data_IF_343301785107
#
_entry.id   IF_343301785107
#
_cell.length_a   1.000
_cell.length_b   1.000
_cell.length_c   1.000
_cell.angle_alpha   90.00
_cell.angle_beta   90.00
_cell.angle_gamma   90.00
#
_symmetry.space_group_name_H-M   'P 1'
#
loop_
_entity.id
_entity.type
_entity.pdbx_description
1 polymer ?
#
# COMPACT_ATOMS: atom_id res chain seq x y z
N UNK A 1 3.16 28.28 1.13
CA UNK A 1 2.29 27.70 2.34
C UNK A 1 3.14 26.42 3.03
N UNK A 2 2.41 25.77 4.16
CA UNK A 2 3.13 24.71 4.49
C UNK A 2 2.19 23.96 5.25
N UNK A 3 2.32 22.42 5.07
CA UNK A 3 1.23 21.61 5.56
C UNK A 3 2.08 20.42 5.50
N UNK A 4 1.12 19.64 7.06
CA UNK A 4 1.91 18.51 7.46
C UNK A 4 0.48 17.67 7.56
N UNK A 5 0.84 16.44 6.89
CA UNK A 5 0.12 14.86 6.56
C UNK A 5 0.76 13.75 7.31
N UNK A 6 -0.36 13.06 7.63
CA UNK A 6 -0.65 11.53 8.14
C UNK A 6 -1.01 10.83 7.39
N UNK A 7 -0.57 9.14 6.95
CA UNK A 7 -1.39 7.91 5.97
C UNK A 7 -0.30 6.80 6.54
N UNK A 8 -1.26 5.82 6.77
CA UNK A 8 -1.12 4.55 7.34
C UNK A 8 -0.79 4.34 5.60
N UNK A 9 0.43 2.81 5.96
CA UNK A 9 0.68 1.35 4.97
C UNK A 9 -0.71 0.84 4.79
N UNK A 10 -0.22 0.05 3.82
CA UNK A 10 -1.87 -1.24 3.71
C UNK A 10 -1.17 -2.14 2.88
N UNK A 11 -2.12 -3.19 3.40
CA UNK A 11 -2.01 -4.79 2.77
C UNK A 11 -2.93 -4.66 1.35
N UNK A 12 -2.24 -5.33 0.39
CA UNK A 12 -3.48 -5.50 -0.54
C UNK A 12 -4.14 -6.82 -0.31
N UNK A 13 -5.90 -6.46 -0.85
CA UNK A 13 -6.87 -7.31 -0.55
C UNK A 13 -6.64 -8.19 -1.95
N UNK A 14 -6.76 -7.98 -3.02
CA UNK A 14 -6.50 -8.32 -4.55
C UNK A 14 -5.76 -6.42 -5.07
N UNK A 15 -4.38 -7.60 -5.46
CA UNK A 15 -3.56 -6.46 -5.78
C UNK A 15 -3.04 -6.35 -7.45
N UNK A 16 -2.98 -5.14 -7.52
CA UNK A 16 -2.45 -5.02 -8.80
C UNK A 16 -1.01 -5.51 -9.26
N UNK A 17 -0.97 -6.35 -10.72
CA UNK A 17 0.30 -6.64 -10.84
C UNK A 17 0.78 -6.05 -12.24
N UNK A 18 1.32 -5.56 -12.66
CA UNK A 18 1.71 -4.82 -14.00
C UNK A 18 1.28 -3.39 -14.00
N UNK A 19 2.12 -2.93 -15.03
CA UNK A 19 1.60 -1.21 -15.45
C UNK A 19 1.36 -1.33 -17.25
N UNK A 20 0.29 -0.73 -17.48
CA UNK A 20 0.03 -0.16 -18.57
C UNK A 20 0.78 0.76 -18.95
N UNK A 21 1.10 1.89 -18.37
CA UNK A 21 1.40 3.23 -18.44
C UNK A 21 2.51 3.39 -16.76
N UNK A 22 4.07 3.10 -17.29
CA UNK A 22 4.31 2.98 -16.04
C UNK A 22 4.91 4.67 -15.89
N UNK A 23 5.06 5.79 -16.79
CA UNK A 23 5.25 7.38 -16.11
C UNK A 23 3.45 7.61 -15.05
N UNK A 24 2.37 7.28 -15.62
CA UNK A 24 1.26 7.54 -15.12
C UNK A 24 1.25 6.56 -13.63
N UNK A 25 2.04 5.76 -13.80
CA UNK A 25 1.48 4.16 -12.96
C UNK A 25 0.55 3.78 -12.95
N UNK A 26 -0.19 3.84 -14.31
CA UNK A 26 -1.61 2.97 -14.09
C UNK A 26 -1.33 1.48 -14.32
N UNK A 27 -2.25 0.93 -13.23
CA UNK A 27 -1.97 -0.73 -13.17
C UNK A 27 -2.81 -1.45 -14.36
N UNK A 28 -2.73 -2.62 -14.82
CA UNK A 28 -3.51 -3.27 -15.88
C UNK A 28 -5.44 -3.49 -15.69
N UNK A 29 -5.19 -3.78 -13.94
CA UNK A 29 -6.83 -4.19 -13.48
C UNK A 29 -6.74 -2.99 -12.30
N UNK A 30 -7.70 -3.03 -11.87
CA UNK A 30 -8.05 -2.46 -10.30
C UNK A 30 -7.61 -3.50 -9.37
N UNK A 31 -7.64 -2.81 -7.80
CA UNK A 31 -6.92 -3.27 -6.80
C UNK A 31 -7.64 -3.06 -5.56
N UNK A 32 -7.82 -4.10 -4.55
CA UNK A 32 -8.33 -3.56 -3.31
C UNK A 32 -7.26 -3.63 -2.45
N UNK A 33 -7.54 -2.51 -1.49
CA UNK A 33 -6.46 -2.84 -0.09
C UNK A 33 -7.12 -2.38 1.10
N UNK A 34 -6.77 -3.15 2.56
CA UNK A 34 -6.98 -2.11 3.65
C UNK A 34 -5.62 -1.50 4.44
N UNK A 35 -5.98 -0.29 4.85
CA UNK A 35 -4.95 0.73 6.08
C UNK A 35 -4.43 -0.39 6.67
N UNK A 36 -3.21 -0.47 7.34
CA UNK A 36 -3.00 -0.63 8.52
C UNK A 36 -2.21 0.10 9.81
N UNK A 37 -2.94 0.22 10.83
CA UNK A 37 -2.44 1.29 11.73
C UNK A 37 -1.98 0.14 12.89
N UNK A 38 -1.32 0.91 14.58
CA UNK A 38 -0.47 2.23 13.95
C UNK A 38 0.90 2.71 13.39
N UNK A 39 0.67 2.26 12.69
CA UNK A 39 2.03 2.14 11.26
C UNK A 39 2.02 3.20 10.25
N UNK A 40 2.55 4.36 10.30
CA UNK A 40 2.33 5.95 9.37
C UNK A 40 3.46 6.17 8.93
N UNK A 41 3.42 6.71 7.61
CA UNK A 41 3.96 7.74 7.26
C UNK A 41 3.85 9.05 7.78
N UNK A 42 4.95 10.33 8.08
CA UNK A 42 4.05 11.57 8.15
C UNK A 42 4.99 12.39 7.31
N UNK A 43 4.39 13.42 6.57
CA UNK A 43 5.41 14.44 5.76
C UNK A 43 4.81 15.56 5.89
N UNK A 44 5.44 16.52 6.29
CA UNK A 44 5.46 18.20 5.64
C UNK A 44 6.56 18.74 4.82
N UNK A 45 5.70 19.25 3.84
CA UNK A 45 5.47 20.08 2.47
C UNK A 45 5.37 21.40 2.71
N UNK A 46 6.18 22.19 1.98
CA UNK A 46 6.24 23.52 2.32
C UNK A 46 6.77 24.23 0.64
N UNK A 47 6.11 25.13 -0.18
CA UNK A 47 6.19 25.57 -1.53
C UNK A 47 6.92 26.93 -0.78
N UNK A 48 8.31 27.41 -1.00
CA UNK A 48 9.03 28.69 -0.70
C UNK A 48 9.65 29.00 -2.00
N UNK A 49 9.07 30.33 -2.29
CA UNK A 49 10.16 31.22 -3.37
C UNK A 49 11.28 31.82 -3.31
N UNK A 50 11.65 31.69 -2.03
CA UNK A 50 13.33 32.03 -1.42
C UNK A 50 14.33 30.96 -1.68
N UNK A 51 13.96 29.67 -1.95
CA UNK A 51 14.77 28.26 -2.36
C UNK A 51 15.52 28.27 -3.82
N UNK A 52 16.38 27.94 -3.76
CA UNK A 52 17.21 28.09 -4.57
C UNK A 52 16.89 26.97 -5.91
N UNK A 53 16.60 25.21 -4.81
CA UNK A 53 16.40 24.41 -5.05
C UNK A 53 15.25 23.51 -4.81
N UNK A 54 14.59 22.35 -5.07
CA UNK A 54 14.08 21.37 -4.02
C UNK A 54 14.91 20.63 -3.27
N UNK A 55 14.50 20.25 -1.79
CA UNK A 55 15.03 19.81 -0.98
C UNK A 55 14.18 18.73 -0.30
N UNK A 56 14.47 17.30 -0.64
CA UNK A 56 13.92 16.35 -0.16
C UNK A 56 14.93 15.68 1.16
N UNK A 57 14.12 15.01 2.15
CA UNK A 57 14.50 14.31 3.60
C UNK A 57 13.24 13.45 3.78
N UNK A 58 14.39 12.42 3.86
CA UNK A 58 13.83 10.98 4.69
C UNK A 58 14.24 10.36 5.51
N UNK A 59 13.15 9.94 6.81
CA UNK A 59 13.94 9.99 8.18
C UNK A 59 15.36 10.48 8.35
N UNK A 60 15.52 11.71 8.30
CA UNK A 60 16.54 12.88 8.44
C UNK A 60 17.59 12.78 7.40
N UNK A 61 17.62 11.72 6.46
CA UNK A 61 18.69 11.94 5.21
C UNK A 61 18.12 12.08 3.86
N UNK A 62 18.87 13.23 3.54
CA UNK A 62 18.70 13.91 2.49
C UNK A 62 18.36 12.33 1.16
N UNK A 63 17.19 12.90 0.01
CA UNK A 63 17.09 11.21 -0.70
C UNK A 63 17.45 11.81 -2.09
N UNK A 64 17.94 11.20 -3.10
CA UNK A 64 18.97 11.30 -4.04
C UNK A 64 18.60 10.11 -5.00
N UNK A 65 19.06 10.18 -6.29
CA UNK A 65 18.58 9.59 -7.46
C UNK A 65 17.19 9.04 -7.59
N UNK A 66 16.97 7.80 -7.87
CA UNK A 66 15.06 7.35 -8.18
C UNK A 66 14.43 8.21 -6.93
N UNK A 67 14.80 8.29 -5.95
CA UNK A 67 13.60 8.48 -4.95
C UNK A 67 13.69 9.78 -4.66
N UNK A 68 14.27 10.53 -5.27
CA UNK A 68 14.21 11.64 -5.97
C UNK A 68 13.21 12.21 -6.26
N UNK A 69 13.72 11.51 -7.99
CA UNK A 69 13.17 11.89 -9.03
C UNK A 69 11.24 11.38 -8.73
N UNK A 70 11.24 10.03 -8.23
CA UNK A 70 9.96 9.79 -7.85
C UNK A 70 8.79 10.97 -6.80
N UNK A 71 9.78 11.71 -6.05
CA UNK A 71 9.27 12.90 -5.30
C UNK A 71 9.23 13.69 -6.21
N UNK A 72 10.05 14.18 -6.47
CA UNK A 72 9.59 15.34 -7.97
C UNK A 72 8.62 15.28 -8.60
N UNK A 73 8.40 13.97 -9.28
CA UNK A 73 6.96 13.73 -9.98
C UNK A 73 5.86 13.88 -9.28
N UNK A 74 5.63 13.82 -7.96
CA UNK A 74 4.50 14.04 -7.53
C UNK A 74 4.18 15.45 -7.66
N UNK A 75 5.42 16.19 -7.01
CA UNK A 75 5.67 17.69 -6.39
C UNK A 75 5.69 18.43 -7.88
N UNK A 76 6.04 18.13 -9.35
CA UNK A 76 5.75 18.81 -10.37
C UNK A 76 4.07 18.54 -10.64
N UNK A 77 3.78 17.96 -10.57
CA UNK A 77 2.34 17.10 -10.67
C UNK A 77 1.26 18.35 -10.11
N UNK A 78 1.75 18.76 -8.88
CA UNK A 78 1.24 19.61 -7.87
C UNK A 78 1.11 20.73 -8.34
N UNK A 79 2.20 21.45 -9.01
CA UNK A 79 3.06 22.65 -9.35
C UNK A 79 1.96 22.98 -10.72
N UNK A 80 1.91 21.67 -11.51
CA UNK A 80 1.14 21.97 -12.56
C UNK A 80 -0.42 22.34 -12.15
N UNK A 81 -1.16 21.55 -11.48
CA UNK A 81 -2.35 21.66 -10.86
C UNK A 81 -2.63 22.76 -10.50
N UNK A 82 -1.84 23.40 -9.73
CA UNK A 82 -1.90 24.82 -8.42
C UNK A 82 -1.40 26.22 -9.81
N UNK A 83 -1.11 25.92 -10.73
CA UNK A 83 0.08 27.12 -11.49
C UNK A 83 1.30 27.77 -11.06
N UNK A 84 1.74 27.32 -9.98
CA UNK A 84 3.06 27.66 -8.77
C UNK A 84 4.62 27.13 -9.69
N UNK A 85 5.37 27.93 -9.48
CA UNK A 85 6.61 27.46 -9.54
C UNK A 85 7.30 27.49 -8.35
N UNK A 86 7.23 27.51 -7.61
CA UNK A 86 7.93 27.43 -5.90
C UNK A 86 8.83 26.52 -5.84
N UNK A 87 9.74 26.18 -5.14
CA UNK A 87 10.80 25.54 -4.69
C UNK A 87 9.83 24.58 -3.69
N UNK A 88 10.00 23.38 -3.36
CA UNK A 88 9.46 22.65 -2.13
C UNK A 88 10.75 22.26 -1.09
N UNK A 89 10.77 22.33 0.32
CA UNK A 89 11.00 22.06 1.26
C UNK A 89 10.03 20.68 1.51
N UNK A 90 10.29 19.59 1.38
CA UNK A 90 9.89 18.36 1.58
C UNK A 90 10.84 17.17 2.64
N UNK A 91 10.08 17.00 4.06
CA UNK A 91 10.42 16.01 4.74
C UNK A 91 9.70 15.00 5.42
N UNK A 92 9.75 14.08 5.33
CA UNK A 92 9.41 12.35 5.59
C UNK A 92 9.60 11.82 6.53
N UNK A 93 8.76 11.03 7.56
CA UNK A 93 9.05 10.52 8.68
C UNK A 93 8.26 9.02 9.23
N UNK A 94 8.77 8.04 9.15
CA UNK A 94 8.46 6.81 8.97
C UNK A 94 8.08 6.79 10.93
N UNK A 95 7.15 5.89 11.38
CA UNK A 95 7.35 5.17 12.55
C UNK A 95 7.76 3.85 12.55
N UNK A 96 8.13 3.40 11.29
CA UNK A 96 8.33 1.59 11.12
C UNK A 96 9.55 1.65 10.45
N UNK A 97 10.38 1.12 10.68
CA UNK A 97 11.57 0.68 9.65
C UNK A 97 11.00 0.18 8.26
N UNK A 98 11.90 0.86 7.47
CA UNK A 98 11.92 0.94 5.79
C UNK A 98 12.37 -0.06 5.87
N UNK A 99 12.13 -0.93 4.60
CA UNK A 99 12.45 -2.22 3.81
C UNK A 99 12.25 -3.41 4.37
N UNK A 100 11.24 -3.76 5.05
CA UNK A 100 10.76 -4.76 5.31
C UNK A 100 10.04 -5.18 5.03
N UNK A 101 9.28 -4.48 3.98
CA UNK A 101 8.08 -5.06 3.08
C UNK A 101 6.67 -4.46 3.51
N UNK A 102 6.00 -3.60 4.38
CA UNK A 102 4.94 -3.96 4.54
C UNK A 102 4.61 -1.99 4.33
N UNK A 103 4.68 -1.58 2.55
CA UNK A 103 3.90 -0.68 2.28
C UNK A 103 4.69 0.75 2.41
N UNK A 104 5.68 0.82 2.88
CA UNK A 104 6.70 2.41 3.21
C UNK A 104 5.99 3.30 2.01
N UNK A 105 6.01 2.90 1.00
CA UNK A 105 5.86 3.95 -0.07
C UNK A 105 4.41 4.11 -0.42
N UNK A 106 3.81 2.93 0.17
CA UNK A 106 2.09 4.18 0.07
C UNK A 106 2.22 4.58 0.93
N UNK A 107 1.96 4.22 2.35
CA UNK A 107 1.76 5.71 3.73
C UNK A 107 3.02 6.59 2.97
N UNK A 108 4.17 7.10 2.87
CA UNK A 108 4.72 7.62 2.26
C UNK A 108 4.10 8.83 1.00
N UNK A 109 4.06 8.25 -0.11
CA UNK A 109 3.77 9.06 -1.27
C UNK A 109 2.13 9.56 -1.05
N UNK A 110 1.34 8.81 -0.19
CA UNK A 110 -0.01 9.22 0.13
C UNK A 110 0.04 10.64 1.17
N UNK A 111 0.87 10.37 2.39
CA UNK A 111 1.35 11.50 3.08
C UNK A 111 1.58 12.50 2.27
N UNK A 112 2.71 12.44 1.61
CA UNK A 112 3.10 13.49 0.69
C UNK A 112 2.34 14.02 -0.19
N UNK A 113 1.41 13.41 -0.91
CA UNK A 113 0.11 14.53 -1.91
C UNK A 113 -0.68 14.93 -1.06
N UNK A 114 -1.17 14.68 0.13
CA UNK A 114 -2.13 15.37 1.08
C UNK A 114 -1.80 16.63 1.70
N UNK A 115 -0.17 16.37 1.82
CA UNK A 115 0.72 17.38 2.23
C UNK A 115 0.71 18.74 1.11
N UNK A 116 1.04 18.03 -0.15
CA UNK A 116 1.83 19.15 -1.41
C UNK A 116 0.41 19.85 -1.69
N UNK A 117 -0.80 19.11 -1.85
CA UNK A 117 -1.88 19.85 -1.88
C UNK A 117 -2.46 20.54 -1.07
N UNK A 118 -2.42 20.30 -0.01
CA UNK A 118 -3.03 21.47 0.67
C UNK A 118 -2.15 22.55 1.32
N UNK A 119 -0.36 22.42 1.16
CA UNK A 119 0.27 23.18 1.14
C UNK A 119 0.50 24.26 -0.11
N UNK A 120 0.23 23.50 -1.48
CA UNK A 120 0.20 24.26 -2.70
C UNK A 120 -1.51 25.35 -2.91
N UNK A 121 -2.87 24.98 -1.42
CA UNK A 121 -3.44 25.70 -1.74
C UNK A 121 -4.73 25.37 -2.75
N UNK A 122 -4.89 23.49 -2.96
CA UNK A 122 -5.67 23.17 -3.71
C UNK A 122 -7.04 22.78 -3.25
N UNK A 123 -8.18 23.18 -3.49
CA UNK A 123 -9.21 22.08 -2.88
C UNK A 123 -9.47 20.74 -3.69
N UNK A 124 -9.18 19.53 -3.10
CA UNK A 124 -9.46 18.68 -3.76
C UNK A 124 -10.14 17.03 -2.82
N UNK A 125 -10.61 16.71 -3.35
CA UNK A 125 -11.30 15.12 -2.47
C UNK A 125 -10.27 14.61 -2.98
N UNK A 126 -10.52 13.49 -1.49
CA UNK A 126 -9.78 12.21 -1.22
C UNK A 126 -9.45 11.57 -3.01
N UNK A 127 -10.53 10.96 -3.52
CA UNK A 127 -10.62 10.39 -4.93
C UNK A 127 -9.50 11.33 -5.91
N UNK A 128 -9.68 12.06 -5.59
CA UNK A 128 -8.82 13.13 -6.79
C UNK A 128 -7.46 13.47 -5.81
N UNK A 129 -7.05 13.20 -5.03
CA UNK A 129 -5.46 13.21 -4.11
C UNK A 129 -5.26 11.81 -4.81
N UNK A 130 -5.85 11.09 -4.86
CA UNK A 130 -5.43 9.52 -4.56
C UNK A 130 -4.61 9.45 -6.32
N UNK A 131 -4.87 10.10 -7.48
CA UNK A 131 -4.75 10.13 -9.31
C UNK A 131 -3.00 11.22 -8.63
N UNK A 132 -2.54 12.03 -7.57
CA UNK A 132 -1.71 12.23 -7.48
C UNK A 132 -0.50 11.63 -6.39
N UNK A 133 -1.50 11.31 -5.01
CA UNK A 133 -0.22 9.99 -4.72
C UNK A 133 -0.04 8.73 -5.85
N UNK A 134 -0.95 8.41 -6.86
CA UNK A 134 -0.52 7.53 -7.60
C UNK A 134 0.53 7.52 -8.07
N UNK A 135 1.44 8.76 -9.01
CA UNK A 135 2.72 9.38 -9.76
C UNK A 135 3.43 8.79 -8.97
N UNK A 136 3.46 9.09 -7.47
CA UNK A 136 4.65 8.33 -6.86
C UNK A 136 4.51 6.96 -6.28
N UNK A 137 3.73 6.23 -6.31
CA UNK A 137 3.51 5.19 -6.21
C UNK A 137 1.77 4.86 -6.20
N UNK A 138 1.68 3.57 -6.93
CA UNK A 138 0.36 3.29 -7.46
C UNK A 138 -0.59 2.47 -6.47
N UNK A 139 -0.02 2.21 -5.06
CA UNK A 139 -0.18 1.79 -4.06
C UNK A 139 -0.80 2.80 -2.95
N UNK A 140 -0.14 3.99 -3.14
CA UNK A 140 -0.55 5.03 -2.51
C UNK A 140 -1.63 6.01 -2.73
N UNK A 141 -1.96 5.69 -3.83
CA UNK A 141 -3.64 6.04 -4.24
C UNK A 141 -5.03 5.50 -3.19
N UNK A 142 -4.72 4.42 -2.58
CA UNK A 142 -5.63 3.52 -1.60
C UNK A 142 -5.65 3.83 -0.28
N UNK A 143 -3.96 3.80 -0.20
CA UNK A 143 -3.68 4.61 1.42
C UNK A 143 -3.93 6.59 1.64
N UNK A 144 -4.04 7.36 0.40
CA UNK A 144 -4.86 8.32 0.69
C UNK A 144 -6.50 8.38 1.29
N UNK A 145 -7.20 7.29 0.57
CA UNK A 145 -8.31 6.83 0.58
C UNK A 145 -9.14 6.18 2.16
N UNK A 146 -8.06 5.27 2.83
CA UNK A 146 -7.54 4.79 4.01
C UNK A 146 -9.14 3.68 3.97
N UNK A 147 -8.99 3.30 5.09
CA UNK A 147 -9.83 1.65 5.47
C UNK A 147 -9.40 0.53 4.48
N UNK A 148 -10.73 0.23 4.26
CA UNK A 148 -11.18 -0.23 2.82
C UNK A 148 -11.32 0.15 1.22
N UNK A 149 -10.65 -0.14 0.68
CA UNK A 149 -10.07 0.67 -0.44
C UNK A 149 -9.65 0.36 -1.73
N UNK A 150 -11.11 0.81 -3.28
CA UNK A 150 -10.51 0.12 -4.13
C UNK A 150 -10.31 1.46 -5.10
N UNK A 151 -8.87 0.97 -5.64
CA UNK A 151 -8.81 1.80 -6.78
C UNK A 151 -8.62 0.65 -8.17
N UNK A 152 -9.82 1.94 -8.43
CA UNK A 152 -10.48 1.66 -10.28
C UNK A 152 -8.82 2.16 -11.32
N UNK A 153 -8.87 0.73 -12.15
CA UNK A 153 -7.85 1.50 -13.26
C UNK A 153 -7.99 2.13 -14.16
N UNK A 154 -9.43 2.58 -14.49
CA UNK A 154 -9.74 3.73 -14.66
C UNK A 154 -9.61 3.37 -16.66
N UNK A 155 -10.07 4.44 -17.53
CA UNK A 155 -9.75 4.69 -18.94
C UNK A 155 -8.55 5.52 -19.09
N UNK A 156 -8.27 6.15 -18.50
CA UNK A 156 -6.96 7.55 -18.51
C UNK A 156 -6.70 7.95 -17.02
N UNK A 157 -5.82 8.68 -16.72
CA UNK A 157 -5.26 9.00 -16.00
C UNK A 157 -5.84 9.76 -14.60
N UNK A 158 -6.75 10.97 -15.37
CA UNK A 158 -8.12 11.06 -14.24
C UNK A 158 -9.15 10.14 -13.83
N UNK A 159 -9.95 9.47 -14.25
CA UNK A 159 -10.18 7.39 -14.18
C UNK A 159 -9.73 6.94 -12.97
N UNK A 160 -8.28 6.72 -13.15
CA UNK A 160 -7.70 6.30 -12.16
C UNK A 160 -7.49 6.69 -10.79
N UNK A 161 -8.51 6.32 -9.97
CA UNK A 161 -8.90 7.25 -8.56
C UNK A 161 -8.93 5.59 -7.77
N UNK A 162 -8.85 5.95 -6.44
CA UNK A 162 -9.13 5.21 -5.46
C UNK A 162 -10.40 6.03 -4.76
N UNK A 163 -11.56 4.99 -4.47
CA UNK A 163 -12.61 4.87 -3.71
C UNK A 163 -12.68 3.99 -2.16
N UNK A 164 -13.12 4.45 -1.27
CA UNK A 164 -12.79 3.98 -0.07
C UNK A 164 -14.52 2.80 0.09
N UNK A 165 -14.17 1.56 0.28
CA UNK A 165 -15.79 0.73 0.91
C UNK A 165 -15.79 0.82 1.78
N UNK A 166 -17.02 1.23 2.40
CA UNK A 166 -17.55 1.17 4.15
C UNK A 166 -17.54 -0.22 3.99
N UNK A 167 -17.47 -0.51 5.48
CA UNK A 167 -17.83 -1.81 5.64
C UNK A 167 -17.90 -2.10 7.59
N UNK A 168 -18.75 -2.92 8.18
CA UNK A 168 -18.55 -3.52 9.59
C UNK A 168 -17.10 -3.62 9.83
N UNK A 169 -16.39 -4.86 8.97
CA UNK A 169 -14.96 -5.33 8.88
C UNK A 169 -13.90 -4.73 9.41
N UNK A 170 -14.13 -3.14 9.47
CA UNK A 170 -12.95 -2.47 10.20
C UNK A 170 -12.94 -2.41 11.41
N UNK A 171 -13.76 -2.47 12.29
CA UNK A 171 -13.90 -2.77 14.11
C UNK A 171 -12.99 -4.07 13.58
N UNK A 172 -13.84 -5.56 13.20
CA UNK A 172 -13.66 -6.80 13.53
C UNK A 172 -12.00 -7.28 13.27
N UNK A 173 -11.31 -6.62 11.84
CA UNK A 173 -9.92 -7.26 11.43
C UNK A 173 -9.15 -6.71 12.65
N UNK A 174 -7.84 -7.98 12.57
CA UNK A 174 -6.57 -7.59 13.27
C UNK A 174 -5.59 -8.52 12.03
N UNK A 175 -4.40 -7.64 11.97
CA UNK A 175 -3.51 -7.95 11.51
C UNK A 175 -2.64 -8.19 11.69
N UNK A 176 -2.10 -10.08 11.78
CA UNK A 176 -0.80 -9.99 12.72
C UNK A 176 -0.03 -10.12 11.49
N UNK A 177 1.61 -9.14 11.12
CA UNK A 177 2.72 -9.05 10.43
C UNK A 177 3.38 -10.36 11.00
N UNK A 178 3.88 -11.29 10.28
CA UNK A 178 4.98 -11.72 10.20
C UNK A 178 6.47 -11.61 9.50
N UNK A 179 7.16 -10.84 10.23
CA UNK A 179 8.49 -10.24 9.88
C UNK A 179 9.61 -10.91 9.45
N UNK A 180 9.37 -11.70 8.41
CA UNK A 180 10.30 -12.74 7.53
C UNK A 180 11.46 -11.70 6.31
N UNK A 181 12.97 -11.63 7.18
CA UNK A 181 13.53 -10.58 6.13
C UNK A 181 14.04 -11.37 4.71
N UNK A 182 13.76 -10.75 3.66
CA UNK A 182 14.62 -10.96 2.24
C UNK A 182 14.98 -9.47 1.09
N UNK A 183 15.64 -10.63 0.52
CA UNK A 183 15.91 -8.66 -0.30
C UNK A 183 14.90 -9.16 -1.23
N UNK A 184 14.01 -7.68 -1.76
CA UNK A 184 13.21 -7.77 -2.34
C UNK A 184 13.65 -6.42 -3.47
N UNK A 185 12.92 -6.84 -5.14
CA UNK A 185 12.83 -5.99 -5.90
C UNK A 185 11.39 -5.93 -6.77
N UNK A 186 10.45 -4.89 -5.83
CA UNK A 186 9.17 -4.67 -5.77
C UNK A 186 8.97 -4.40 -7.32
N UNK A 187 9.64 -3.77 -7.96
CA UNK A 187 9.51 -2.73 -9.17
C UNK A 187 9.65 -3.72 -10.71
N UNK A 188 10.98 -4.52 -10.36
CA UNK A 188 11.37 -5.22 -11.71
C UNK A 188 10.24 -6.18 -11.45
N UNK A 189 9.27 -6.63 -10.59
CA UNK A 189 8.21 -7.85 -10.61
C UNK A 189 7.06 -7.23 -11.16
N UNK A 190 6.73 -5.61 -10.90
CA UNK A 190 6.00 -5.09 -11.84
C UNK A 190 5.95 -5.38 -13.60
N UNK A 191 7.46 -4.88 -13.39
CA UNK A 191 7.77 -4.36 -14.99
C UNK A 191 7.89 -5.96 -15.83
N UNK A 192 8.06 -6.67 -15.04
CA UNK A 192 8.35 -8.36 -15.56
C UNK A 192 6.81 -8.89 -15.71
N UNK A 193 5.93 -8.26 -15.19
CA UNK A 193 4.77 -8.93 -14.72
C UNK A 193 3.70 -10.06 -16.29
N UNK A 194 3.89 -8.75 -17.22
CA UNK A 194 3.36 -8.85 -18.58
C UNK A 194 4.19 -9.98 -19.31
N UNK A 195 5.37 -10.37 -19.14
CA UNK A 195 5.92 -11.16 -19.97
C UNK A 195 5.76 -12.64 -18.64
N UNK A 196 5.13 -12.77 -17.98
CA UNK A 196 4.75 -13.97 -17.38
C UNK A 196 3.82 -15.21 -18.14
N UNK A 197 4.24 -16.33 -18.57
CA UNK A 197 2.92 -16.69 -19.27
C UNK A 197 1.22 -17.07 -18.41
N UNK A 198 1.61 -16.71 -16.83
CA UNK A 198 0.21 -16.77 -15.94
C UNK A 198 -0.16 -15.75 -16.13
N UNK A 199 0.33 -14.30 -17.05
CA UNK A 199 0.04 -13.04 -16.71
C UNK A 199 -1.62 -13.41 -17.39
N UNK A 200 -1.68 -13.97 -18.53
CA UNK A 200 -3.15 -13.73 -19.37
C UNK A 200 -4.14 -14.42 -18.31
N UNK A 201 -3.98 -15.41 -17.66
CA UNK A 201 -4.54 -16.45 -16.53
C UNK A 201 -5.08 -15.51 -16.00
N UNK A 202 -3.81 -14.81 -14.96
CA UNK A 202 -4.04 -13.67 -14.02
C UNK A 202 -5.29 -12.89 -14.28
N UNK A 203 -5.39 -12.32 -15.78
CA UNK A 203 -6.34 -11.06 -16.24
C UNK A 203 -7.83 -11.52 -16.67
N UNK A 204 -7.96 -13.14 -16.80
CA UNK A 204 -8.71 -13.78 -16.94
C UNK A 204 -9.75 -13.90 -16.13
N UNK A 205 -9.22 -13.94 -14.72
CA UNK A 205 -9.81 -13.94 -13.33
C UNK A 205 -10.32 -12.94 -12.77
N UNK A 206 -9.01 -12.07 -13.01
CA UNK A 206 -9.02 -11.05 -11.85
C UNK A 206 -9.92 -9.85 -11.52
N UNK A 207 -10.89 -9.61 -12.46
CA UNK A 207 -12.17 -8.65 -12.58
C UNK A 207 -13.19 -9.36 -12.22
N UNK A 208 -13.79 -10.66 -11.79
CA UNK A 208 -14.31 -11.37 -11.24
C UNK A 208 -14.06 -11.73 -9.98
N UNK A 209 -12.74 -11.53 -9.22
CA UNK A 209 -12.34 -11.80 -8.22
C UNK A 209 -12.69 -10.16 -7.47
N UNK A 210 -12.15 -8.84 -7.59
CA UNK A 210 -12.33 -7.65 -7.51
C UNK A 210 -14.01 -7.59 -7.15
N UNK A 211 -14.57 -8.25 -8.40
CA UNK A 211 -16.04 -7.84 -8.17
C UNK A 211 -16.56 -8.63 -6.77
N UNK A 212 -16.32 -9.69 -6.63
CA UNK A 212 -16.69 -10.61 -5.60
C UNK A 212 -15.76 -10.04 -3.72
N UNK A 213 -14.75 -9.56 -4.09
CA UNK A 213 -14.27 -8.99 -3.18
C UNK A 213 -14.56 -7.72 -2.26
N UNK A 214 -15.20 -6.99 -3.26
CA UNK A 214 -15.97 -6.03 -3.27
C UNK A 214 -16.87 -6.12 -2.49
N UNK A 215 -17.82 -6.85 -2.92
CA UNK A 215 -19.13 -7.19 -2.32
C UNK A 215 -19.12 -8.39 -0.77
N UNK A 216 -18.08 -8.65 -1.16
CA UNK A 216 -18.05 -9.73 0.40
C UNK A 216 -17.58 -8.34 1.33
N UNK A 217 -16.44 -7.28 1.37
CA UNK A 217 -15.97 -6.40 1.81
C UNK A 217 -17.23 -5.54 2.17
N UNK A 218 -18.17 -5.43 1.16
CA UNK A 218 -19.38 -4.27 1.94
C UNK A 218 -20.17 -5.16 2.59
N UNK A 219 -20.48 -6.27 2.08
CA UNK A 219 -21.25 -7.27 2.84
C UNK A 219 -21.17 -7.73 4.59
N UNK A 220 -19.55 -7.28 4.98
CA UNK A 220 -19.04 -7.71 6.12
C UNK A 220 -18.75 -9.30 5.85
N UNK A 221 -18.33 -9.62 4.94
CA UNK A 221 -18.22 -11.15 5.41
C UNK A 221 -16.98 -11.19 5.32
N UNK A 222 -15.85 -12.24 6.68
CA UNK A 222 -15.05 -11.90 6.88
C UNK A 222 -14.20 -12.75 6.09
N UNK A 223 -14.62 -14.35 6.89
CA UNK A 223 -14.14 -15.47 5.57
C UNK A 223 -13.71 -15.07 4.02
N UNK A 224 -14.70 -14.75 3.46
CA UNK A 224 -14.80 -15.01 2.35
C UNK A 224 -13.95 -13.68 1.52
N UNK A 225 -13.67 -12.79 2.27
CA UNK A 225 -12.54 -11.32 2.38
C UNK A 225 -11.86 -11.89 1.88
N UNK A 226 -11.04 -12.36 3.47
CA UNK A 226 -9.54 -13.12 3.13
C UNK A 226 -9.28 -14.57 2.89
N UNK A 227 -10.15 -15.51 2.59
CA UNK A 227 -10.10 -16.29 1.41
C UNK A 227 -9.36 -15.76 -0.34
N UNK A 228 -10.38 -14.88 -0.05
CA UNK A 228 -10.10 -13.96 -1.94
C UNK A 228 -8.98 -13.67 -1.91
N UNK A 229 -8.36 -12.68 -0.67
CA UNK A 229 -6.93 -12.39 -0.62
C UNK A 229 -5.86 -13.45 -0.57
N UNK A 230 -6.19 -14.11 0.47
CA UNK A 230 -5.20 -15.79 0.13
C UNK A 230 -5.31 -16.30 -1.44
N UNK A 231 -5.96 -16.42 -1.89
CA UNK A 231 -5.71 -17.15 -3.35
C UNK A 231 -5.55 -15.79 -4.42
N UNK A 232 -5.25 -15.10 -4.08
CA UNK A 232 -4.96 -13.49 -4.81
C UNK A 232 -3.00 -13.21 -4.96
N UNK A 233 -2.92 -14.03 -3.50
CA UNK A 233 -1.52 -13.97 -3.08
C UNK A 233 -0.67 -14.92 -4.21
N UNK A 234 -1.62 -16.07 -3.83
CA UNK A 234 -1.30 -16.97 -4.68
C UNK A 234 -1.16 -16.81 -6.21
N UNK A 235 -2.01 -16.39 -6.58
CA UNK A 235 -1.99 -16.16 -8.22
C UNK A 235 -1.01 -15.00 -8.70
N UNK A 236 -0.50 -14.05 -7.58
CA UNK A 236 0.40 -12.81 -7.92
C UNK A 236 1.85 -13.88 -7.51
N UNK A 237 2.09 -14.48 -6.79
CA UNK A 237 3.00 -15.68 -6.81
C UNK A 237 3.49 -16.21 -7.47
N UNK A 238 2.21 -16.61 -8.01
CA UNK A 238 1.99 -17.34 -9.45
C UNK A 238 2.88 -16.84 -10.98
N UNK A 239 2.26 -15.86 -11.08
CA UNK A 239 2.75 -14.55 -11.73
C UNK A 239 4.14 -14.00 -11.58
N UNK A 240 4.71 -14.03 -10.84
CA UNK A 240 6.01 -13.42 -10.50
C UNK A 240 6.79 -14.81 -10.70
N UNK A 241 6.91 -15.93 -10.58
CA UNK A 241 7.70 -16.70 -10.00
C UNK A 241 7.76 -17.23 -11.67
N UNK A 242 6.89 -17.07 -12.75
CA UNK A 242 6.87 -17.49 -14.28
C UNK A 242 7.25 -15.59 -14.99
N UNK A 243 7.58 -15.17 -13.94
CA UNK A 243 8.19 -14.14 -15.36
C UNK A 243 9.45 -14.66 -15.58
N UNK A 244 10.39 -13.59 -15.89
CA UNK A 244 11.76 -13.64 -17.05
C UNK A 244 12.65 -14.14 -15.88
N UNK A 245 12.68 -13.32 -14.64
CA UNK A 245 13.72 -13.37 -13.92
C UNK A 245 13.23 -14.60 -12.47
N UNK A 246 12.57 -15.07 -12.99
CA UNK A 246 11.68 -16.07 -11.79
C UNK A 246 11.47 -15.78 -10.07
N UNK A 247 11.34 -14.97 -9.68
CA UNK A 247 11.24 -14.42 -8.66
C UNK A 247 10.52 -15.23 -7.48
N UNK A 248 11.44 -16.00 -6.40
CA UNK A 248 10.31 -16.54 -5.43
C UNK A 248 10.89 -15.93 -4.07
N UNK A 249 10.43 -14.83 -3.72
CA UNK A 249 10.23 -14.49 -2.38
C UNK A 249 10.34 -14.83 -1.21
N UNK A 250 9.43 -16.37 -0.90
CA UNK A 250 9.52 -16.89 -0.33
C UNK A 250 10.32 -17.84 0.41
N UNK A 251 10.25 -17.48 1.23
CA UNK A 251 11.38 -18.40 2.72
C UNK A 251 10.96 -19.62 3.07
N UNK A 252 11.70 -20.18 3.99
CA UNK A 252 11.02 -21.17 4.64
C UNK A 252 10.10 -20.75 5.55
N UNK A 253 10.69 -19.64 6.31
CA UNK A 253 9.86 -19.04 7.47
C UNK A 253 8.25 -18.55 6.86
N UNK A 254 8.10 -18.59 5.90
CA UNK A 254 7.15 -17.91 5.11
C UNK A 254 6.34 -19.54 4.71
N UNK A 255 6.62 -19.93 4.52
CA UNK A 255 6.05 -21.44 3.98
C UNK A 255 5.77 -22.12 5.38
N UNK A 256 6.09 -21.71 6.41
CA UNK A 256 6.00 -22.09 8.57
C UNK A 256 4.80 -21.73 8.26
N UNK A 257 4.86 -20.11 8.40
CA UNK A 257 3.65 -19.46 8.70
C UNK A 257 2.34 -19.96 7.91
N UNK A 258 2.49 -20.03 6.81
CA UNK A 258 1.18 -20.66 5.72
C UNK A 258 0.66 -21.79 6.09
N UNK A 259 1.91 -23.36 7.07
CA UNK A 259 1.04 -24.30 7.44
C UNK A 259 0.51 -23.97 9.04
N UNK A 260 0.75 -22.96 9.98
CA UNK A 260 0.48 -22.83 10.97
C UNK A 260 -1.36 -22.03 10.71
N UNK A 261 -1.17 -21.03 9.94
CA UNK A 261 -2.43 -20.89 9.24
C UNK A 261 -3.58 -21.69 9.33
N UNK A 262 -2.66 -22.56 8.37
CA UNK A 262 -3.80 -24.03 7.99
C UNK A 262 -4.31 -24.18 8.98
N UNK A 263 -3.26 -24.95 10.35
CA UNK A 263 -3.65 -25.70 10.99
C UNK A 263 -4.31 -24.96 12.12
N UNK A 264 -4.46 -23.49 12.44
CA UNK A 264 -5.36 -22.63 13.29
C UNK A 264 -6.48 -23.03 12.61
N UNK A 265 -6.86 -22.93 11.39
CA UNK A 265 -8.30 -23.02 10.53
C UNK A 265 -8.52 -24.24 10.90
N UNK A 266 -8.13 -25.52 10.51
CA UNK A 266 -8.51 -26.58 10.73
C UNK A 266 -9.13 -26.61 11.92
N UNK A 267 -8.40 -25.93 13.27
CA UNK A 267 -9.08 -25.90 14.73
C UNK A 267 -10.31 -25.00 14.90
N UNK A 268 -10.74 -24.31 13.80
CA UNK A 268 -12.03 -23.43 13.46
C UNK A 268 -11.74 -22.37 14.11
N UNK A 269 -10.55 -21.86 13.62
CA UNK A 269 -10.28 -20.29 14.16
C UNK A 269 -9.98 -19.51 12.47
N UNK A 270 -11.01 -18.22 12.68
CA UNK A 270 -10.89 -17.22 11.51
C UNK A 270 -9.74 -16.94 10.55
N UNK A 271 -8.82 -17.17 10.13
CA UNK A 271 -7.60 -17.07 9.87
C UNK A 271 -7.15 -17.22 8.61
N UNK A 272 -6.44 -16.25 8.14
CA UNK A 272 -6.13 -16.30 6.23
C UNK A 272 -4.69 -15.58 6.35
N UNK A 273 -3.76 -16.18 5.51
CA UNK A 273 -2.71 -15.78 5.21
C UNK A 273 -2.80 -14.20 4.23
N UNK A 274 -2.23 -13.58 4.06
CA UNK A 274 -1.81 -12.50 2.78
C UNK A 274 -0.36 -12.23 2.61
N UNK A 275 -0.31 -12.25 1.14
CA UNK A 275 1.59 -11.69 0.79
C UNK A 275 1.34 -10.48 -0.09
N UNK A 276 2.40 -9.50 0.17
CA UNK A 276 2.38 -8.52 -1.24
C UNK A 276 3.56 -9.21 -1.94
N UNK A 277 4.34 -8.76 -2.79
CA UNK A 277 5.72 -9.02 -3.52
C UNK A 277 6.69 -8.89 -2.14
N UNK A 278 6.85 -10.04 -1.94
CA UNK A 278 8.09 -10.02 -0.30
C UNK A 278 7.88 -11.26 0.21
N UNK A 279 8.59 -11.62 1.41
CA UNK A 279 8.53 -12.84 2.29
C UNK A 279 8.04 -12.70 3.17
N UNK A 280 7.50 -11.43 4.05
CA UNK A 280 6.78 -10.96 5.02
C UNK A 280 5.05 -11.25 4.86
N UNK A 281 4.43 -12.09 5.67
CA UNK A 281 3.70 -12.52 5.58
C UNK A 281 1.99 -11.13 6.66
N UNK A 282 0.88 -11.25 5.98
CA UNK A 282 -0.31 -10.33 7.00
C UNK A 282 -0.83 -11.63 6.97
N UNK A 283 -1.21 -11.92 8.73
CA UNK A 283 -1.93 -13.15 8.57
C UNK A 283 -3.39 -12.40 9.44
N UNK A 284 -4.44 -12.95 8.56
CA UNK A 284 -5.57 -11.47 9.20
C UNK A 284 -6.80 -12.79 9.87
N UNK A 285 -6.90 -12.19 10.91
CA UNK A 285 -7.95 -12.43 11.88
C UNK A 285 -8.71 -11.44 12.50
N UNK A 286 -9.93 -12.23 13.22
CA UNK A 286 -10.59 -10.99 14.29
C UNK A 286 -9.94 -10.93 15.53
N UNK A 287 -10.58 -9.82 16.06
CA UNK A 287 -10.48 -9.38 17.48
C UNK A 287 -10.09 -10.60 18.55
N UNK A 288 -11.19 -11.52 18.42
CA UNK A 288 -11.24 -12.53 19.51
C UNK A 288 -9.62 -13.34 19.34
N UNK A 289 -9.16 -13.49 18.06
CA UNK A 289 -8.62 -14.75 17.96
C UNK A 289 -6.79 -14.02 18.01
N UNK A 290 -6.86 -12.83 18.20
CA UNK A 290 -5.27 -11.85 17.92
C UNK A 290 -4.49 -12.79 18.36
N UNK A 291 -4.47 -12.75 19.97
CA UNK A 291 -3.80 -12.83 20.76
C UNK A 291 -3.15 -14.56 20.34
N UNK A 292 -3.65 -15.46 20.18
CA UNK A 292 -3.41 -16.66 19.85
C UNK A 292 -2.61 -17.15 18.42
N UNK A 293 -3.04 -16.15 17.50
CA UNK A 293 -2.97 -16.35 16.06
C UNK A 293 -1.04 -15.39 16.10
N UNK A 294 -0.81 -14.18 17.22
CA UNK A 294 0.44 -13.90 17.27
C UNK A 294 1.11 -14.78 18.14
N UNK A 295 0.82 -15.33 18.77
CA UNK A 295 1.70 -16.49 19.74
C UNK A 295 2.02 -17.48 18.51
N UNK A 296 0.75 -17.97 18.08
CA UNK A 296 1.47 -18.96 16.82
C UNK A 296 2.60 -18.88 15.83
N UNK A 297 2.34 -17.27 15.06
CA UNK A 297 3.00 -16.70 14.34
C UNK A 297 4.79 -16.30 14.88
N UNK A 298 5.06 -16.04 15.96
CA UNK A 298 5.97 -16.02 16.70
C UNK A 298 7.13 -17.11 16.97
N UNK A 299 5.98 -18.06 16.96
CA UNK A 299 6.50 -19.36 17.05
C UNK A 299 7.19 -20.31 15.75
N UNK A 300 6.69 -19.47 15.00
CA UNK A 300 7.79 -19.71 13.58
C UNK A 300 8.87 -19.58 13.79
N UNK A 301 9.51 -18.36 14.68
CA UNK A 301 10.61 -17.99 14.43
C UNK A 301 11.00 -16.83 13.83
N UNK A 302 9.94 -15.50 13.99
CA UNK A 302 9.58 -14.70 13.60
C UNK A 302 9.28 -13.02 14.34
N UNK A 303 9.59 -12.16 14.13
CA UNK A 303 8.80 -10.52 14.62
C UNK A 303 7.58 -11.09 14.41
N UNK A 304 6.64 -10.43 15.18
CA UNK A 304 5.59 -10.00 15.10
C UNK A 304 5.18 -8.69 15.24
N UNK A 305 4.08 -8.05 14.37
CA UNK A 305 3.08 -6.86 14.44
C UNK A 305 1.79 -7.21 14.52
N UNK A 306 0.99 -6.40 15.71
CA UNK A 306 -0.56 -6.35 15.32
C UNK A 306 -0.60 -5.16 15.17
N UNK A 307 -1.79 -5.05 14.22
CA UNK A 307 -2.26 -4.20 13.41
C UNK A 307 -3.59 -4.06 13.28
N UNK A 308 -4.32 -2.83 13.37
CA UNK A 308 -5.89 -2.54 13.54
C UNK A 308 -5.97 -2.09 11.74
N UNK A 309 -7.42 -2.02 11.71
CA UNK A 309 -7.49 -0.90 10.36
C UNK A 309 -7.38 0.44 10.60
N UNK A 310 -6.37 0.92 9.62
CA UNK A 310 -5.97 2.63 9.45
C UNK A 310 -7.12 3.33 8.49
N UNK A 311 -7.29 4.79 9.15
CA UNK A 311 -7.96 5.54 8.79
C UNK A 311 -7.76 6.13 7.36
N UNK A 312 -8.14 7.26 6.61
CA UNK A 312 -7.76 8.20 5.41
C UNK A 312 -6.46 8.94 5.87
N UNK A 313 -6.08 8.92 4.66
CA UNK A 313 -5.18 10.03 5.20
C UNK A 313 -5.66 11.56 5.32
N UNK A 314 -4.62 12.16 6.33
CA UNK A 314 -5.38 13.52 6.54
C UNK A 314 -4.41 14.17 7.13
N UNK A 315 -4.52 15.18 7.17
CA UNK A 315 -4.00 16.99 7.43
C UNK A 315 -3.72 17.09 9.09
N UNK A 316 -2.36 17.14 9.57
CA UNK A 316 -2.25 17.38 10.72
C UNK A 316 -2.35 19.02 10.99
N UNK A 317 -1.79 19.18 12.88
CA UNK A 317 -2.03 20.73 13.31
C UNK A 317 -0.37 21.06 12.97
N UNK A 318 -0.22 22.36 12.61
CA UNK A 318 0.79 23.07 12.67
C UNK A 318 2.20 22.78 13.66
N UNK A 319 2.09 22.21 14.66
CA UNK A 319 2.40 21.54 16.22
C UNK A 319 3.10 20.25 15.48
N UNK A 320 2.59 19.40 14.82
CA UNK A 320 3.40 18.21 14.19
C UNK A 320 4.51 18.22 13.30
N UNK A 321 4.14 19.55 12.54
CA UNK A 321 5.04 19.36 11.36
C UNK A 321 6.70 19.51 11.57
N UNK A 322 7.06 18.85 10.81
CA UNK A 322 8.93 18.41 10.84
C UNK A 322 9.86 19.12 10.62
N UNK A 323 9.59 19.90 10.55
CA UNK A 323 10.19 21.94 10.58
C UNK A 323 9.64 23.23 10.41
#
# INVERSE_FOLDING_TARGET
>A
MKATAKAHPIQGIVKYHGMRDEELRLPYHDSISVCTAPSHSKTTAAFDPELDADEYVIDGEAVEGRGAERIAAVVDHVRELAGIDHRVRFESANSFPTNIGFGSSASGFAAAAMALVEAAGLDMTRPEVSTVARRGSCSAARAVTGGFSHLKNGMNDADCRSERIETELEDELRVVAGMVPSYKETEAAHEEAAASHMFENRMAHIHGQIAEARDAIAGGEFDRTFELAEHDSLSLAATTMTGPAGWVYWQPRTIEIFNAVRELRAADVPVYFSVDTGASVYVNTTAEYVDRVEETVADCGVDTRVWEVGGPARILDDSEALF
#
